data_IF_113343270219
#
_entry.id   IF_113343270219
#
_cell.length_a   1.000
_cell.length_b   1.000
_cell.length_c   1.000
_cell.angle_alpha   90.00
_cell.angle_beta   90.00
_cell.angle_gamma   90.00
#
_symmetry.space_group_name_H-M   'P 1'
#
loop_
_entity.id
_entity.type
_entity.pdbx_description
1 polymer ?
#
# COMPACT_ATOMS: atom_id res chain seq x y z
N UNK A 1 22.92 -1.42 -8.92
CA UNK A 1 22.56 -1.73 -10.34
C UNK A 1 21.17 -1.72 -10.81
N UNK A 2 20.14 -0.71 -11.05
CA UNK A 2 18.71 -0.90 -11.20
C UNK A 2 18.44 -1.32 -12.43
N UNK A 3 17.95 -2.80 -12.20
CA UNK A 3 17.26 -3.84 -13.37
C UNK A 3 16.02 -3.12 -13.82
N UNK A 4 16.58 -1.92 -14.78
CA UNK A 4 15.15 -1.28 -16.11
C UNK A 4 15.27 -2.43 -16.64
N UNK A 5 13.77 -2.69 -17.12
CA UNK A 5 12.99 -3.33 -17.70
C UNK A 5 14.17 -4.48 -19.01
N UNK A 6 14.71 -5.37 -18.73
CA UNK A 6 15.23 -6.41 -19.75
C UNK A 6 13.33 -6.67 -20.68
N UNK A 7 13.93 -6.15 -22.21
CA UNK A 7 12.33 -5.98 -22.76
C UNK A 7 12.18 -8.16 -23.06
N UNK A 8 11.37 -8.38 -23.01
CA UNK A 8 10.61 -9.58 -22.98
C UNK A 8 11.29 -10.60 -23.76
N UNK A 9 11.67 -11.74 -23.81
CA UNK A 9 12.23 -12.52 -24.78
C UNK A 9 11.12 -12.72 -25.61
N UNK A 10 11.84 -12.77 -27.22
CA UNK A 10 10.50 -13.31 -28.25
C UNK A 10 10.03 -14.33 -27.92
N UNK A 11 8.26 -14.66 -28.09
CA UNK A 11 7.40 -15.50 -27.56
C UNK A 11 7.03 -15.40 -26.42
N UNK A 12 7.15 -14.77 -25.24
CA UNK A 12 6.98 -14.86 -23.52
C UNK A 12 5.79 -13.95 -23.67
N UNK A 13 5.19 -13.52 -24.47
CA UNK A 13 3.88 -12.71 -24.17
C UNK A 13 2.78 -12.71 -22.81
N UNK A 14 3.26 -13.94 -22.20
CA UNK A 14 2.58 -13.51 -20.46
C UNK A 14 3.60 -13.01 -19.58
N UNK A 15 4.49 -12.99 -19.92
CA UNK A 15 5.79 -12.24 -18.93
C UNK A 15 5.31 -11.46 -18.27
N UNK A 16 5.43 -11.00 -16.79
CA UNK A 16 5.18 -9.66 -15.95
C UNK A 16 3.71 -9.45 -15.95
N UNK A 17 2.54 -10.37 -16.76
CA UNK A 17 1.30 -10.21 -16.39
C UNK A 17 1.00 -10.54 -15.55
N UNK A 18 -0.21 -10.31 -14.63
CA UNK A 18 -0.65 -10.87 -13.81
C UNK A 18 -1.28 -12.17 -13.85
N UNK A 19 -1.08 -13.35 -13.24
CA UNK A 19 -2.24 -14.30 -13.41
C UNK A 19 -3.27 -14.58 -12.83
N UNK A 20 -4.53 -15.00 -13.93
CA UNK A 20 -5.91 -14.95 -13.85
C UNK A 20 -6.00 -16.65 -13.14
N UNK A 21 -7.16 -16.50 -12.36
CA UNK A 21 -7.93 -17.79 -11.66
C UNK A 21 -7.94 -19.02 -12.91
N UNK A 22 -8.23 -18.50 -13.79
CA UNK A 22 -8.55 -19.45 -15.34
C UNK A 22 -7.18 -20.08 -15.74
N UNK A 23 -5.99 -19.61 -15.72
CA UNK A 23 -4.73 -19.91 -16.23
C UNK A 23 -3.96 -20.22 -14.66
N UNK A 24 -4.48 -20.28 -13.94
CA UNK A 24 -4.02 -21.08 -12.25
C UNK A 24 -4.65 -21.85 -12.21
N UNK A 25 -5.77 -22.15 -12.28
CA UNK A 25 -6.41 -23.60 -12.36
C UNK A 25 -5.87 -24.25 -13.92
N UNK A 26 -5.79 -24.32 -14.90
CA UNK A 26 -5.26 -24.59 -15.73
C UNK A 26 -3.40 -25.40 -15.85
N UNK A 27 -2.98 -24.30 -14.91
CA UNK A 27 -1.50 -24.91 -14.41
C UNK A 27 -1.68 -26.22 -13.84
N UNK A 28 -2.68 -25.76 -12.19
CA UNK A 28 -2.63 -26.70 -11.35
C UNK A 28 -3.03 -28.21 -11.90
N UNK A 29 -4.22 -28.07 -13.14
CA UNK A 29 -4.47 -29.20 -13.82
C UNK A 29 -3.23 -30.18 -14.81
N UNK A 30 -2.58 -28.86 -15.21
CA UNK A 30 -1.55 -29.53 -16.02
C UNK A 30 -0.13 -30.44 -15.16
N UNK A 31 0.07 -29.39 -13.60
CA UNK A 31 0.62 -30.22 -12.96
C UNK A 31 0.39 -31.66 -12.33
N UNK A 32 -0.68 -31.81 -12.11
CA UNK A 32 -1.78 -33.26 -11.96
C UNK A 32 -1.19 -34.58 -13.12
N UNK A 33 -1.17 -33.60 -14.26
CA UNK A 33 -1.29 -34.64 -15.04
C UNK A 33 0.47 -35.17 -15.65
N UNK A 34 0.64 -34.61 -14.66
CA UNK A 34 2.64 -34.78 -14.60
C UNK A 34 2.90 -34.38 -15.85
N UNK A 35 2.56 -33.18 -16.61
CA UNK A 35 3.58 -32.54 -17.79
C UNK A 35 4.62 -31.49 -16.98
N UNK A 36 5.74 -31.73 -17.74
CA UNK A 36 6.98 -31.29 -17.56
C UNK A 36 6.43 -29.64 -17.61
N UNK A 37 7.53 -29.24 -16.43
CA UNK A 37 7.67 -27.52 -16.45
C UNK A 37 7.80 -26.51 -17.55
N UNK A 38 8.82 -27.48 -18.34
CA UNK A 38 9.06 -26.63 -19.42
C UNK A 38 8.23 -26.75 -20.26
N UNK A 39 7.37 -27.49 -20.47
CA UNK A 39 6.06 -27.60 -21.55
C UNK A 39 5.43 -26.59 -20.93
N UNK A 40 4.95 -26.68 -19.74
CA UNK A 40 3.91 -25.71 -19.45
C UNK A 40 4.24 -24.27 -19.17
N UNK A 41 5.34 -23.96 -19.02
CA UNK A 41 6.01 -22.64 -19.34
C UNK A 41 6.15 -22.46 -20.75
N UNK A 42 6.21 -23.22 -21.60
CA UNK A 42 6.01 -22.88 -23.11
C UNK A 42 4.54 -22.59 -23.22
N UNK A 43 3.60 -23.64 -23.03
CA UNK A 43 1.85 -23.38 -23.00
C UNK A 43 1.47 -22.00 -22.46
N UNK A 44 1.88 -21.44 -21.34
CA UNK A 44 1.29 -20.53 -21.01
C UNK A 44 2.15 -19.45 -21.28
N UNK A 45 3.12 -19.15 -22.01
CA UNK A 45 4.12 -18.40 -22.77
C UNK A 45 4.78 -17.84 -21.43
N UNK A 46 4.91 -18.11 -20.43
CA UNK A 46 5.89 -18.01 -19.20
C UNK A 46 6.80 -18.42 -18.94
N UNK A 47 7.75 -17.68 -18.02
CA UNK A 47 9.46 -18.57 -17.94
C UNK A 47 9.10 -20.21 -17.08
N UNK A 48 9.93 -20.90 -16.52
CA UNK A 48 9.85 -21.58 -16.12
C UNK A 48 10.00 -21.15 -14.61
N UNK A 49 10.79 -20.71 -14.12
CA UNK A 49 10.99 -18.95 -12.75
C UNK A 49 9.54 -18.63 -12.80
N UNK A 50 8.78 -18.42 -13.50
CA UNK A 50 7.69 -17.16 -13.56
C UNK A 50 6.57 -18.59 -12.98
N UNK A 51 6.27 -19.96 -13.39
CA UNK A 51 5.39 -21.13 -13.18
C UNK A 51 6.12 -22.01 -11.44
N UNK A 52 7.26 -22.02 -11.49
CA UNK A 52 7.68 -21.96 -9.79
C UNK A 52 7.44 -21.51 -9.27
N UNK A 53 8.10 -19.70 -9.78
CA UNK A 53 7.36 -19.07 -8.52
C UNK A 53 5.74 -18.62 -8.08
N UNK A 54 4.75 -18.98 -9.22
CA UNK A 54 3.59 -18.97 -8.96
C UNK A 54 2.76 -20.64 -8.17
N UNK A 55 3.70 -21.32 -8.43
CA UNK A 55 3.50 -22.83 -7.76
C UNK A 55 3.72 -22.41 -6.12
N UNK A 56 4.70 -21.68 -5.70
CA UNK A 56 5.11 -21.84 -4.42
C UNK A 56 4.29 -20.48 -3.81
N UNK A 57 4.06 -19.73 -4.46
CA UNK A 57 2.77 -18.28 -4.23
C UNK A 57 1.30 -19.39 -4.02
N UNK A 58 0.98 -20.19 -4.43
CA UNK A 58 0.35 -21.29 -4.64
C UNK A 58 -0.05 -21.84 -2.68
N UNK A 59 0.72 -22.28 -2.96
CA UNK A 59 1.29 -23.26 -2.02
C UNK A 59 1.15 -22.91 -0.78
N UNK A 60 1.43 -21.38 -0.59
CA UNK A 60 2.08 -20.78 0.28
C UNK A 60 0.46 -19.98 0.74
N UNK A 61 -0.48 -19.40 0.42
CA UNK A 61 -1.50 -19.30 0.38
C UNK A 61 -2.48 -20.12 0.80
N UNK A 62 -2.30 -21.41 0.09
CA UNK A 62 -3.47 -22.85 0.51
C UNK A 62 -3.01 -22.72 1.98
N UNK A 63 -2.15 -22.88 2.62
CA UNK A 63 -1.37 -23.36 3.77
C UNK A 63 -1.68 -22.01 4.53
N UNK A 64 -1.84 -20.73 4.41
CA UNK A 64 -1.96 -19.58 5.73
C UNK A 64 -3.50 -19.49 5.33
N UNK A 65 -4.18 -19.53 3.78
CA UNK A 65 -5.45 -18.72 4.39
C UNK A 65 -6.46 -20.17 4.58
N UNK A 66 -6.69 -21.27 3.51
CA UNK A 66 -7.51 -22.32 3.50
C UNK A 66 -7.22 -23.49 4.50
N UNK A 67 -5.76 -23.30 5.36
CA UNK A 67 -5.10 -23.93 6.81
C UNK A 67 -4.88 -25.95 6.13
N UNK A 68 -4.82 -25.47 4.79
CA UNK A 68 -4.45 -26.92 4.40
C UNK A 68 -2.60 -27.46 4.75
N UNK A 69 -2.87 -28.59 5.30
CA UNK A 69 -1.59 -29.54 5.63
C UNK A 69 -0.64 -29.36 4.73
N UNK A 70 0.97 -29.23 4.80
CA UNK A 70 2.06 -29.28 3.80
C UNK A 70 1.62 -30.60 2.98
N UNK A 71 1.43 -32.00 3.36
CA UNK A 71 0.95 -33.10 2.51
C UNK A 71 0.03 -32.51 1.40
N UNK A 72 -1.27 -31.81 1.81
CA UNK A 72 -1.73 -31.71 0.69
C UNK A 72 -1.48 -30.34 -0.48
N UNK A 73 -0.49 -29.69 0.32
CA UNK A 73 0.30 -28.94 -0.54
C UNK A 73 1.43 -29.50 -1.68
N UNK A 74 1.73 -30.39 -1.47
CA UNK A 74 2.64 -30.75 -1.90
C UNK A 74 1.46 -31.83 -3.20
N UNK A 75 0.76 -32.75 -3.23
CA UNK A 75 -0.57 -33.65 -3.64
C UNK A 75 -1.51 -31.97 -5.03
N UNK A 76 -1.25 -30.99 -4.25
CA UNK A 76 -1.91 -30.23 -5.76
C UNK A 76 -0.54 -29.15 -5.73
N UNK A 77 0.39 -28.83 -5.61
CA UNK A 77 0.99 -27.49 -6.20
C UNK A 77 2.34 -29.30 -6.69
N UNK A 78 2.19 -30.35 -6.54
CA UNK A 78 3.52 -30.92 -7.30
C UNK A 78 5.32 -30.76 -6.46
N UNK A 79 5.15 -29.72 -5.76
CA UNK A 79 6.45 -29.93 -5.18
C UNK A 79 7.10 -29.87 -3.73
N UNK A 80 8.43 -30.17 -3.69
CA UNK A 80 8.86 -31.07 -2.87
C UNK A 80 8.46 -30.00 -1.64
N UNK A 81 8.53 -30.99 -0.65
CA UNK A 81 8.39 -30.49 0.79
C UNK A 81 9.39 -29.08 1.19
N UNK A 82 10.76 -29.06 0.75
CA UNK A 82 11.51 -28.07 0.98
C UNK A 82 11.21 -26.96 0.75
N UNK A 83 10.91 -26.68 -0.80
CA UNK A 83 10.46 -25.72 -1.31
C UNK A 83 9.00 -24.87 -0.69
N UNK A 84 8.22 -25.80 -0.23
CA UNK A 84 6.84 -25.46 0.18
C UNK A 84 7.08 -25.00 1.60
N UNK A 85 8.19 -25.51 2.43
CA UNK A 85 8.22 -25.00 4.01
C UNK A 85 8.59 -23.49 3.55
N UNK A 86 10.25 -23.31 2.47
CA UNK A 86 10.94 -22.06 2.16
C UNK A 86 9.66 -20.85 1.74
N UNK A 87 8.81 -21.62 0.78
CA UNK A 87 7.87 -20.25 0.52
C UNK A 87 6.64 -20.30 1.61
N UNK A 88 6.38 -21.04 2.63
CA UNK A 88 5.29 -20.38 3.61
C UNK A 88 6.77 -19.81 4.45
N UNK A 89 7.51 -19.60 4.86
CA UNK A 89 8.44 -19.08 5.73
C UNK A 89 8.78 -17.74 5.65
N UNK A 90 9.03 -18.02 4.08
CA UNK A 90 9.30 -16.47 3.69
C UNK A 90 8.17 -15.71 3.42
N UNK A 91 7.07 -16.27 3.24
CA UNK A 91 5.75 -15.37 3.22
C UNK A 91 5.44 -15.11 4.51
N UNK A 92 5.34 -15.31 5.79
CA UNK A 92 5.29 -15.35 7.17
C UNK A 92 6.44 -14.10 7.52
N UNK A 93 7.59 -14.20 7.17
CA UNK A 93 8.35 -13.26 7.50
C UNK A 93 8.18 -12.04 6.83
N UNK A 94 7.62 -12.14 5.65
CA UNK A 94 7.30 -11.05 4.94
C UNK A 94 5.96 -10.06 5.42
N UNK A 95 5.05 -10.77 6.06
CA UNK A 95 4.08 -10.40 7.13
C UNK A 95 4.73 -9.87 8.28
N UNK A 96 5.11 -10.74 8.98
CA UNK A 96 5.92 -9.69 10.07
C UNK A 96 6.56 -8.91 9.46
N UNK A 97 7.27 -8.57 8.78
CA UNK A 97 8.27 -7.73 8.22
C UNK A 97 7.26 -5.91 8.22
N UNK A 98 6.12 -6.63 7.11
CA UNK A 98 5.30 -5.71 7.04
C UNK A 98 4.65 -5.10 8.30
N UNK A 99 4.13 -5.69 9.06
CA UNK A 99 3.33 -5.42 10.40
C UNK A 99 4.78 -4.55 10.88
N UNK A 100 5.67 -5.04 11.44
CA UNK A 100 6.72 -4.23 12.01
C UNK A 100 7.15 -2.52 11.68
N UNK A 101 6.90 -2.68 10.12
CA UNK A 101 6.71 -1.12 9.66
C UNK A 101 5.67 -0.56 9.24
N UNK A 102 4.54 -1.23 9.87
CA UNK A 102 3.41 -0.16 9.89
C UNK A 102 3.53 -0.07 11.47
N UNK A 103 3.41 -0.93 12.47
CA UNK A 103 3.39 -0.31 13.54
C UNK A 103 4.54 0.99 13.89
N UNK A 104 5.88 0.72 13.44
CA UNK A 104 7.28 1.82 13.53
C UNK A 104 6.68 3.46 12.78
N UNK A 105 5.63 3.56 11.62
CA UNK A 105 5.40 4.03 11.19
C UNK A 105 3.81 4.95 11.86
N UNK A 106 3.26 3.72 12.36
CA UNK A 106 2.03 4.84 13.33
C UNK A 106 2.92 5.52 14.21
N UNK A 107 4.09 4.75 15.29
CA UNK A 107 4.81 5.35 16.57
C UNK A 107 5.27 6.65 15.83
N UNK A 108 5.76 6.82 15.37
CA UNK A 108 6.53 7.51 14.37
C UNK A 108 5.09 9.11 13.87
N UNK A 109 4.31 8.59 13.84
CA UNK A 109 3.29 9.48 13.49
C UNK A 109 2.39 10.21 14.76
N UNK A 110 2.33 9.25 15.67
CA UNK A 110 2.14 9.50 17.29
C UNK A 110 3.12 10.45 17.89
N UNK A 111 4.16 9.78 17.80
CA UNK A 111 5.26 10.57 18.17
C UNK A 111 5.48 12.49 17.83
N UNK A 112 5.24 12.11 16.40
CA UNK A 112 5.11 13.22 15.60
C UNK A 112 3.79 14.42 16.30
N UNK A 113 2.73 13.63 16.65
CA UNK A 113 1.18 14.13 17.18
C UNK A 113 1.80 14.81 18.45
N UNK A 114 2.24 14.07 19.04
CA UNK A 114 2.75 14.73 20.60
C UNK A 114 3.86 15.40 20.79
N UNK A 115 4.44 15.69 19.93
CA UNK A 115 4.74 16.68 19.79
C UNK A 115 4.85 17.79 19.11
N UNK A 116 3.60 17.76 18.58
CA UNK A 116 3.15 18.94 17.93
C UNK A 116 1.91 19.31 19.62
N UNK A 117 1.55 18.50 19.96
CA UNK A 117 0.46 18.84 21.49
C UNK A 117 1.59 19.36 22.16
N UNK A 118 2.73 18.74 22.55
CA UNK A 118 3.79 19.42 23.66
C UNK A 118 4.84 20.63 23.02
N UNK A 119 4.63 21.02 22.10
CA UNK A 119 4.80 22.06 21.10
C UNK A 119 4.04 23.49 21.86
N UNK A 120 2.79 22.94 21.63
CA UNK A 120 0.99 23.40 21.70
C UNK A 120 1.22 24.14 23.50
N UNK A 121 1.70 23.06 24.47
CA UNK A 121 1.35 22.84 26.00
C UNK A 121 2.74 23.70 26.35
N UNK A 122 3.78 23.68 25.75
CA UNK A 122 5.25 24.84 26.39
C UNK A 122 5.04 26.15 25.85
N UNK A 123 4.08 26.11 24.64
CA UNK A 123 3.57 27.59 24.40
C UNK A 123 2.65 28.38 25.44
N UNK A 124 1.97 27.38 25.96
CA UNK A 124 1.10 27.42 27.25
C UNK A 124 2.05 28.01 28.26
N UNK A 125 3.23 27.62 28.51
CA UNK A 125 3.90 27.26 29.94
C UNK A 125 5.26 28.45 29.96
N UNK A 126 5.24 28.99 28.61
CA UNK A 126 6.33 30.72 27.88
C UNK A 126 4.95 31.68 28.00
N UNK A 127 3.76 31.81 27.66
CA UNK A 127 2.87 32.50 27.77
C UNK A 127 2.66 33.48 29.38
N UNK A 128 3.86 33.40 29.82
CA UNK A 128 4.23 34.44 31.12
C UNK A 128 4.52 35.43 30.79
N UNK A 129 5.24 36.02 29.55
CA UNK A 129 5.59 36.68 28.82
C UNK A 129 4.93 37.16 27.14
N UNK A 130 3.72 37.56 27.67
CA UNK A 130 3.06 37.94 26.51
C UNK A 130 3.80 38.94 25.89
N UNK A 131 4.23 39.27 24.79
CA UNK A 131 4.11 39.82 23.44
C UNK A 131 3.11 40.71 23.62
N UNK A 132 2.89 42.21 24.08
CA UNK A 132 1.57 42.78 23.77
C UNK A 132 0.70 43.01 22.04
N UNK A 133 2.32 42.92 21.31
CA UNK A 133 1.43 42.94 19.82
C UNK A 133 1.00 41.29 18.77
N UNK A 134 0.96 40.67 19.74
CA UNK A 134 -0.26 39.08 19.41
C UNK A 134 -1.57 39.44 19.92
N UNK A 135 -2.07 39.83 20.92
CA UNK A 135 -3.31 39.96 21.06
C UNK A 135 -3.99 41.19 19.93
N UNK A 136 -2.76 42.70 19.71
CA UNK A 136 -3.30 43.52 18.84
C UNK A 136 -3.79 43.02 17.88
N UNK A 137 -2.83 41.81 17.11
CA UNK A 137 -2.92 41.23 15.89
C UNK A 137 -3.86 40.32 15.85
N UNK A 138 -4.54 39.55 16.38
CA UNK A 138 -5.64 39.17 16.59
C UNK A 138 -6.84 39.90 16.59
N UNK A 139 -7.13 40.97 17.57
CA UNK A 139 -8.18 42.01 17.06
C UNK A 139 -8.28 42.98 15.89
N UNK A 140 -7.11 42.91 15.45
CA UNK A 140 -6.74 43.48 13.73
C UNK A 140 -7.22 42.47 12.67
N UNK A 141 -7.38 41.07 13.01
CA UNK A 141 -7.53 40.19 12.10
C UNK A 141 -8.84 40.07 12.28
N UNK A 142 -9.58 40.41 12.98
CA UNK A 142 -11.09 40.17 13.64
C UNK A 142 -11.46 41.53 13.06
N UNK A 143 -11.23 42.36 13.35
CA UNK A 143 -11.30 43.88 12.38
C UNK A 143 -11.25 44.04 10.67
N UNK A 144 -10.34 43.00 10.34
CA UNK A 144 -10.45 42.70 9.09
C UNK A 144 -11.09 41.99 8.07
N UNK A 145 -11.90 40.69 8.77
CA UNK A 145 -12.93 40.05 8.60
C UNK A 145 -14.66 41.30 8.58
N UNK A 146 -14.77 42.22 9.55
CA UNK A 146 -15.87 43.01 9.89
C UNK A 146 -15.79 43.82 8.43
N UNK A 147 -14.75 44.80 8.48
CA UNK A 147 -14.83 45.35 7.06
C UNK A 147 -14.64 44.92 5.85
N UNK A 148 -14.42 43.82 5.55
CA UNK A 148 -14.50 42.85 4.46
C UNK A 148 -15.93 42.38 4.65
N UNK A 149 -16.64 42.24 5.39
CA UNK A 149 -18.35 41.59 5.63
C UNK A 149 -19.30 43.15 4.65
N UNK A 150 -18.64 44.43 5.71
CA UNK A 150 -19.17 45.57 5.23
C UNK A 150 -18.96 45.97 4.18
N UNK A 151 -17.89 45.79 3.03
CA UNK A 151 -17.94 45.95 1.71
C UNK A 151 -18.52 45.15 1.13
N UNK A 152 -18.80 43.96 1.61
CA UNK A 152 -19.60 42.83 1.06
C UNK A 152 -21.30 43.02 0.89
N UNK A 153 -21.86 43.92 1.58
CA UNK A 153 -22.54 44.43 1.78
C UNK A 153 -22.62 45.58 1.49
N UNK A 154 -22.25 45.99 1.41
CA UNK A 154 -22.34 47.55 0.53
C UNK A 154 -22.16 47.74 -0.97
N UNK A 155 -21.39 46.68 -1.53
CA UNK A 155 -21.62 46.51 -3.05
C UNK A 155 -22.88 45.49 -3.35
N UNK A 156 -23.61 44.98 -2.42
CA UNK A 156 -24.64 44.25 -2.67
C UNK A 156 -26.15 45.59 -2.92
N UNK A 157 -25.47 46.45 -1.91
CA UNK A 157 -26.88 47.81 -2.03
C UNK A 157 -26.53 48.31 -2.90
N UNK A 158 -25.48 48.91 -3.54
CA UNK A 158 -25.35 49.56 -4.65
C UNK A 158 -25.89 48.70 -6.00
N UNK A 159 -25.78 47.89 -5.80
CA UNK A 159 -25.74 46.77 -7.26
C UNK A 159 -27.28 46.70 -7.11
N UNK A 160 -28.20 46.65 -6.42
CA UNK A 160 -29.58 46.99 -6.13
C UNK A 160 -30.20 48.16 -6.50
N UNK A 161 -29.65 49.07 -6.20
CA UNK A 161 -30.35 50.72 -6.45
C UNK A 161 -29.82 51.01 -8.14
N UNK A 162 -28.65 50.17 -8.36
CA UNK A 162 -28.38 50.57 -9.92
C UNK A 162 -29.18 50.02 -10.59
N UNK A 163 -30.19 48.60 -10.06
CA UNK A 163 -30.80 47.43 -10.59
C UNK A 163 -32.68 48.19 -10.79
N UNK A 164 -32.77 49.65 -10.21
CA UNK A 164 -34.13 49.77 -10.20
C UNK A 164 -34.28 51.03 -10.98
#
# INVERSE_FOLDING_TARGET
MSFMGRAAPEGLTNMGKPWSQEELNQLLQEIKEKKSIVDIATLHKRTQGGINSRLRETAAILHLNENKTIQECIEITGLDKSDIIDAISRREYNIIMKAKKVETKEKLKEQVLNKHVNITSERNIISKHVDPLHELRLEVNELKKDVKEILRLMNALYDFEASQ
#
